data_IF_410141693976
#
_entry.id   IF_410141693976
#
_cell.length_a   1.000
_cell.length_b   1.000
_cell.length_c   1.000
_cell.angle_alpha   90.00
_cell.angle_beta   90.00
_cell.angle_gamma   90.00
#
_symmetry.space_group_name_H-M   'P 1'
#
loop_
_entity.id
_entity.type
_entity.pdbx_description
1 polymer ?
#
# COMPACT_ATOMS: atom_id res chain seq x y z
N UNK A 1 -66.04 -30.47 -24.46
CA UNK A 1 -67.03 -30.85 -23.96
C UNK A 1 -66.67 -31.23 -22.80
N UNK A 2 -67.07 -31.24 -21.53
CA UNK A 2 -67.46 -29.98 -20.75
C UNK A 2 -67.20 -30.25 -19.54
N UNK A 3 -67.07 -29.38 -18.71
CA UNK A 3 -67.39 -28.55 -17.28
C UNK A 3 -67.79 -29.09 -16.36
N UNK A 4 -67.24 -28.77 -15.21
CA UNK A 4 -67.17 -27.29 -14.66
C UNK A 4 -67.69 -27.71 -12.80
N UNK A 5 -66.98 -28.10 -12.09
CA UNK A 5 -67.17 -26.15 -10.82
C UNK A 5 -68.29 -26.23 -9.68
N UNK A 6 -67.69 -26.20 -8.54
CA UNK A 6 -68.20 -25.45 -7.43
C UNK A 6 -68.18 -26.40 -6.22
N UNK A 7 -68.08 -26.19 -4.93
CA UNK A 7 -67.67 -25.32 -3.82
C UNK A 7 -67.87 -25.92 -3.43
N UNK A 8 -66.77 -25.66 -2.13
CA UNK A 8 -66.74 -24.81 -0.42
C UNK A 8 -67.58 -26.02 0.80
N UNK A 9 -67.00 -26.18 1.47
CA UNK A 9 -67.36 -26.13 3.10
C UNK A 9 -66.22 -26.34 4.07
N UNK A 10 -65.98 -24.83 5.04
CA UNK A 10 -65.25 -25.02 6.10
C UNK A 10 -64.94 -26.13 7.45
N UNK A 11 -64.01 -25.82 7.62
CA UNK A 11 -63.67 -26.23 9.38
C UNK A 11 -62.28 -25.95 9.30
N UNK A 12 -62.03 -25.17 10.77
CA UNK A 12 -61.08 -24.75 11.18
C UNK A 12 -60.06 -25.55 11.64
N UNK A 13 -58.72 -24.95 11.97
CA UNK A 13 -57.32 -25.74 12.07
C UNK A 13 -57.07 -26.07 13.55
N UNK A 14 -56.43 -27.13 13.21
CA UNK A 14 -55.94 -28.08 14.74
C UNK A 14 -54.61 -27.13 15.56
N UNK A 15 -54.75 -27.46 16.42
CA UNK A 15 -53.39 -26.84 17.42
C UNK A 15 -52.00 -27.47 17.68
N UNK A 16 -51.24 -27.28 17.12
CA UNK A 16 -50.15 -28.02 17.29
C UNK A 16 -48.49 -27.13 17.30
N UNK A 17 -48.78 -25.94 17.93
CA UNK A 17 -47.43 -24.93 17.84
C UNK A 17 -47.24 -25.28 19.20
N UNK A 18 -46.92 -26.19 19.97
CA UNK A 18 -46.22 -26.26 21.35
C UNK A 18 -44.53 -27.45 21.40
N UNK A 19 -44.28 -27.71 20.46
CA UNK A 19 -43.55 -28.42 20.03
C UNK A 19 -41.82 -27.94 19.46
N UNK A 20 -41.81 -26.81 19.34
CA UNK A 20 -41.12 -26.31 18.91
C UNK A 20 -39.93 -25.20 19.33
N UNK A 21 -40.46 -24.72 20.62
CA UNK A 21 -39.87 -23.48 21.42
C UNK A 21 -39.29 -24.29 23.04
N UNK A 22 -38.37 -25.99 23.21
CA UNK A 22 -38.25 -26.16 23.54
C UNK A 22 -36.78 -26.39 23.37
N UNK A 23 -36.48 -26.48 21.87
CA UNK A 23 -34.91 -26.80 21.91
C UNK A 23 -33.69 -25.58 21.50
N UNK A 24 -34.15 -24.21 22.48
CA UNK A 24 -33.70 -23.17 22.33
C UNK A 24 -33.18 -22.10 23.88
N UNK A 25 -33.08 -22.83 24.40
CA UNK A 25 -32.73 -22.40 25.73
C UNK A 25 -31.43 -22.99 26.33
N UNK A 26 -30.64 -22.95 25.76
CA UNK A 26 -29.24 -23.71 26.46
C UNK A 26 -28.91 -22.48 27.58
N UNK A 27 -29.27 -22.30 28.58
CA UNK A 27 -28.53 -21.57 29.24
C UNK A 27 -27.25 -21.21 29.47
N UNK A 28 -26.99 -20.42 28.85
CA UNK A 28 -25.13 -20.70 28.92
C UNK A 28 -24.97 -19.92 30.53
N UNK A 29 -24.90 -20.78 31.60
CA UNK A 29 -24.42 -20.65 32.99
C UNK A 29 -23.25 -19.81 32.76
N UNK A 30 -22.70 -18.91 33.82
CA UNK A 30 -22.16 -17.90 33.83
C UNK A 30 -20.47 -18.70 34.56
N UNK A 31 -20.89 -20.05 35.18
CA UNK A 31 -19.91 -21.32 35.52
C UNK A 31 -19.07 -22.04 34.79
N UNK A 32 -20.07 -21.82 33.36
CA UNK A 32 -19.06 -22.92 32.01
C UNK A 32 -17.58 -21.60 31.49
N UNK A 33 -17.19 -20.72 32.06
CA UNK A 33 -16.03 -20.11 32.09
C UNK A 33 -15.12 -20.59 32.77
N UNK A 34 -14.30 -21.58 31.97
CA UNK A 34 -12.99 -22.17 32.76
C UNK A 34 -12.05 -21.34 32.69
N UNK A 35 -11.59 -20.66 33.96
CA UNK A 35 -10.70 -19.92 34.27
C UNK A 35 -9.13 -20.49 33.28
N UNK A 36 -8.39 -19.80 32.78
CA UNK A 36 -7.39 -20.51 31.70
C UNK A 36 -6.26 -21.13 32.93
N UNK A 37 -5.45 -22.04 32.70
CA UNK A 37 -4.39 -22.95 33.45
C UNK A 37 -3.48 -22.10 33.68
N UNK A 38 -2.90 -21.76 34.73
CA UNK A 38 -1.32 -20.99 34.71
C UNK A 38 -0.49 -21.29 33.93
N UNK A 39 -0.58 -22.36 33.30
CA UNK A 39 0.61 -22.50 32.12
C UNK A 39 0.01 -22.69 31.22
N UNK A 40 -1.26 -22.47 31.02
CA UNK A 40 -2.08 -22.12 29.40
C UNK A 40 -1.72 -20.67 29.54
N UNK A 41 -2.51 -19.75 30.30
CA UNK A 41 -1.78 -17.88 30.45
C UNK A 41 -0.01 -17.70 30.55
N UNK A 42 0.69 -18.66 30.87
CA UNK A 42 2.08 -18.10 30.53
C UNK A 42 2.28 -18.77 29.59
N UNK A 43 2.03 -20.61 28.69
CA UNK A 43 2.24 -20.18 27.24
C UNK A 43 1.64 -19.68 26.61
N UNK A 44 0.75 -18.76 26.76
CA UNK A 44 0.15 -17.74 25.49
C UNK A 44 1.00 -16.38 25.68
N UNK A 45 1.32 -16.18 27.44
CA UNK A 45 1.95 -14.52 27.30
C UNK A 45 3.17 -15.18 26.44
N UNK A 46 3.99 -16.53 26.68
CA UNK A 46 5.74 -16.41 25.82
C UNK A 46 5.44 -16.58 24.46
N UNK A 47 4.56 -17.07 23.64
CA UNK A 47 3.41 -17.12 22.60
C UNK A 47 3.66 -15.74 21.92
N UNK A 48 2.67 -14.90 23.01
CA UNK A 48 2.38 -13.57 22.11
C UNK A 48 3.68 -12.72 22.21
N UNK A 49 3.93 -12.30 23.36
CA UNK A 49 5.30 -11.67 23.49
C UNK A 49 6.42 -12.42 22.51
N UNK A 50 6.52 -13.64 22.36
CA UNK A 50 7.21 -13.77 21.13
C UNK A 50 7.11 -13.15 19.62
N UNK A 51 5.66 -13.23 19.38
CA UNK A 51 4.83 -12.74 18.28
C UNK A 51 5.03 -11.17 18.20
N UNK A 52 5.25 -10.45 19.49
CA UNK A 52 5.51 -9.23 19.38
C UNK A 52 6.79 -8.70 18.99
N UNK A 53 7.91 -9.69 19.06
CA UNK A 53 9.58 -9.01 18.67
C UNK A 53 9.24 -8.90 17.34
N UNK A 54 10.11 -7.65 16.83
CA UNK A 54 10.33 -7.65 15.22
C UNK A 54 10.42 -8.89 14.80
N UNK A 55 9.91 -9.08 12.92
CA UNK A 55 10.54 -10.42 12.56
C UNK A 55 12.11 -10.42 12.66
N UNK A 56 13.11 -9.51 12.46
CA UNK A 56 14.69 -9.87 12.22
C UNK A 56 15.08 -10.42 13.70
N UNK A 57 14.53 -10.20 14.98
CA UNK A 57 14.64 -10.37 16.00
C UNK A 57 14.26 -11.83 16.43
N UNK A 58 13.34 -11.99 15.74
CA UNK A 58 12.57 -13.67 15.65
C UNK A 58 13.32 -14.72 15.00
N UNK A 59 14.16 -14.25 14.26
CA UNK A 59 15.18 -14.83 13.19
C UNK A 59 16.70 -15.43 13.64
N UNK A 60 16.56 -14.01 14.54
CA UNK A 60 18.13 -14.21 15.35
C UNK A 60 17.57 -15.31 16.83
N UNK A 61 16.79 -14.72 17.05
CA UNK A 61 16.39 -15.84 18.35
C UNK A 61 16.13 -17.43 18.15
N UNK A 62 15.41 -17.40 16.90
CA UNK A 62 14.97 -18.89 16.25
C UNK A 62 15.34 -18.74 14.69
N UNK A 63 16.38 -19.41 14.15
CA UNK A 63 16.77 -19.20 12.82
C UNK A 63 15.75 -20.36 12.22
N UNK A 64 15.54 -20.34 10.91
CA UNK A 64 14.39 -20.87 10.28
C UNK A 64 16.23 -22.39 9.53
N UNK A 65 15.73 -23.60 9.85
CA UNK A 65 16.34 -24.83 9.38
C UNK A 65 15.92 -24.83 7.61
N UNK A 66 15.30 -23.64 7.33
CA UNK A 66 14.88 -24.52 6.16
C UNK A 66 16.40 -22.90 4.93
N UNK A 67 16.56 -23.15 4.33
CA UNK A 67 17.42 -22.02 3.31
C UNK A 67 17.22 -20.76 2.32
N UNK A 68 17.13 -19.78 2.60
CA UNK A 68 16.80 -18.50 2.36
C UNK A 68 16.37 -18.63 0.95
N UNK A 69 15.02 -18.21 0.67
CA UNK A 69 13.90 -18.50 -0.53
C UNK A 69 14.92 -17.63 -1.83
N UNK A 70 15.57 -17.86 -2.85
CA UNK A 70 15.96 -16.83 -3.53
C UNK A 70 15.16 -15.91 -4.17
N UNK A 71 15.69 -14.55 -4.05
CA UNK A 71 14.48 -13.78 -4.49
C UNK A 71 13.99 -13.54 -5.96
N UNK A 72 12.53 -13.36 -6.26
CA UNK A 72 12.28 -13.54 -7.70
C UNK A 72 12.61 -12.32 -8.08
N UNK A 73 13.15 -12.24 -9.98
CA UNK A 73 13.51 -11.21 -10.82
C UNK A 73 13.43 -10.02 -10.02
N UNK A 74 12.05 -9.24 -10.09
CA UNK A 74 11.42 -8.86 -9.43
C UNK A 74 11.57 -8.03 -8.18
N UNK A 75 12.11 -8.48 -7.27
CA UNK A 75 12.59 -8.18 -5.67
C UNK A 75 12.54 -6.94 -5.60
N UNK A 76 13.32 -6.05 -6.71
CA UNK A 76 14.32 -4.82 -6.75
C UNK A 76 12.44 -4.08 -6.49
N UNK A 77 11.40 -4.58 -6.85
CA UNK A 77 10.16 -3.29 -6.79
C UNK A 77 9.85 -3.41 -5.41
N UNK A 78 10.11 -4.30 -4.64
CA UNK A 78 9.58 -4.69 -3.22
C UNK A 78 10.10 -3.87 -2.69
N UNK A 79 11.74 -3.99 -2.73
CA UNK A 79 12.58 -3.00 -1.78
C UNK A 79 12.71 -1.33 -2.61
N UNK A 80 12.51 -0.94 -3.70
CA UNK A 80 11.60 0.32 -3.94
C UNK A 80 10.84 0.82 -3.31
N UNK A 81 9.34 -0.12 -3.29
CA UNK A 81 8.12 0.05 -2.80
C UNK A 81 8.66 0.32 -0.93
N UNK A 82 9.49 -0.13 -0.69
CA UNK A 82 9.88 -0.26 0.89
C UNK A 82 10.53 0.89 1.07
N UNK A 83 11.16 1.24 0.16
CA UNK A 83 12.13 2.69 0.44
C UNK A 83 11.01 4.32 0.44
N UNK A 84 10.20 3.78 -0.66
CA UNK A 84 9.15 4.98 -1.03
C UNK A 84 8.00 5.16 0.20
N UNK A 85 7.76 3.82 0.73
CA UNK A 85 6.92 4.24 1.63
C UNK A 85 7.56 5.10 2.92
N UNK A 86 8.89 4.02 3.22
CA UNK A 86 9.85 4.77 4.83
C UNK A 86 9.87 6.08 4.08
N UNK A 87 10.07 6.56 3.25
CA UNK A 87 10.33 8.15 2.68
C UNK A 87 9.51 9.05 2.52
N UNK A 88 8.49 8.34 2.17
CA UNK A 88 6.49 9.06 2.44
C UNK A 88 6.47 9.40 3.68
N UNK A 89 6.82 8.51 4.94
CA UNK A 89 6.58 8.22 6.55
C UNK A 89 7.29 9.64 6.76
N UNK A 90 8.90 9.94 6.24
CA UNK A 90 9.68 10.48 6.55
C UNK A 90 9.04 12.20 6.24
N UNK A 91 8.25 11.68 4.84
CA UNK A 91 7.76 13.34 4.79
C UNK A 91 6.83 13.81 5.41
N UNK A 92 5.74 12.91 6.11
CA UNK A 92 4.34 13.22 6.93
C UNK A 92 5.25 13.43 8.36
N UNK A 93 6.18 12.81 8.89
CA UNK A 93 6.41 13.00 9.84
C UNK A 93 7.41 14.73 10.16
N UNK A 94 8.33 14.94 8.85
CA UNK A 94 8.70 16.18 8.46
C UNK A 94 7.62 17.28 8.92
N UNK A 95 6.43 17.04 8.09
CA UNK A 95 5.33 17.79 8.09
C UNK A 95 4.26 18.01 9.60
N UNK A 96 4.94 17.42 10.42
CA UNK A 96 4.04 17.64 11.69
C UNK A 96 5.12 18.57 12.86
N UNK A 97 6.22 19.33 11.96
CA UNK A 97 7.35 20.04 13.35
C UNK A 97 7.91 20.99 12.01
N UNK A 98 7.72 21.11 11.00
CA UNK A 98 8.84 21.63 9.94
C UNK A 98 7.60 21.75 8.82
N UNK A 99 7.36 23.13 8.33
CA UNK A 99 6.92 23.29 7.13
C UNK A 99 7.69 23.32 6.14
N UNK A 100 7.80 22.21 5.54
CA UNK A 100 8.64 21.34 4.47
C UNK A 100 8.59 22.03 2.93
N UNK A 101 6.76 22.73 2.99
CA UNK A 101 6.25 23.46 2.00
C UNK A 101 6.90 25.10 1.98
N UNK A 102 7.22 25.41 2.90
CA UNK A 102 7.23 27.35 3.24
C UNK A 102 8.32 27.08 3.79
N UNK A 103 9.72 28.14 3.60
CA UNK A 103 10.23 29.14 4.68
C UNK A 103 9.69 29.96 5.33
N UNK A 104 9.95 29.94 6.68
CA UNK A 104 9.90 31.10 7.99
C UNK A 104 8.73 32.11 7.81
N UNK A 105 7.54 31.66 8.46
CA UNK A 105 6.73 33.10 8.57
C UNK A 105 5.18 32.69 9.35
N UNK A 106 5.08 33.54 11.32
CA UNK A 106 4.07 33.06 11.87
C UNK A 106 2.81 33.40 11.91
N UNK A 107 2.14 32.51 12.65
CA UNK A 107 1.14 33.08 13.83
C UNK A 107 -0.03 32.33 13.29
N UNK A 108 -1.15 31.89 14.16
CA UNK A 108 -2.56 31.90 14.30
C UNK A 108 -3.28 30.41 14.90
N UNK A 109 -3.29 30.35 15.59
CA UNK A 109 -3.55 28.59 16.52
C UNK A 109 -4.99 29.89 16.90
N UNK A 110 -5.81 28.62 17.53
CA UNK A 110 -7.37 29.45 17.91
C UNK A 110 -7.00 27.95 19.45
N UNK A 111 -7.60 28.11 20.61
CA UNK A 111 -7.30 27.62 21.97
C UNK A 111 -8.94 27.11 22.57
N UNK A 112 -9.63 26.72 22.08
CA UNK A 112 -10.85 25.76 22.74
C UNK A 112 -10.82 24.65 23.37
N UNK A 113 -11.36 24.66 24.49
CA UNK A 113 -11.36 23.68 25.64
C UNK A 113 -11.75 22.84 25.54
N UNK A 114 -12.60 22.26 24.78
CA UNK A 114 -13.90 21.34 23.42
C UNK A 114 -12.79 20.65 22.98
N UNK A 115 -11.47 20.58 22.52
CA UNK A 115 -10.70 20.27 21.80
C UNK A 115 -9.53 18.97 22.04
N UNK A 116 -9.47 19.05 23.76
CA UNK A 116 -8.75 18.00 24.84
C UNK A 116 -8.83 16.69 23.96
N UNK A 117 -7.88 15.80 24.08
CA UNK A 117 -8.16 14.61 23.50
C UNK A 117 -9.57 13.57 24.44
N UNK A 118 -9.12 14.09 25.22
CA UNK A 118 -10.16 13.11 26.81
C UNK A 118 -11.75 13.43 26.42
N UNK A 119 -11.74 14.85 26.75
CA UNK A 119 -13.11 15.43 26.19
C UNK A 119 -13.40 15.17 24.55
N UNK A 120 -12.81 15.40 23.86
CA UNK A 120 -13.16 15.10 22.66
C UNK A 120 -13.52 13.11 21.96
N UNK A 121 -13.51 12.49 22.99
CA UNK A 121 -13.32 11.13 22.89
C UNK A 121 -14.57 10.70 23.59
N UNK A 122 -15.71 11.58 24.82
CA UNK A 122 -16.35 11.69 24.91
C UNK A 122 -17.93 11.88 24.51
N UNK A 123 -17.67 12.83 23.75
CA UNK A 123 -19.15 12.91 22.87
C UNK A 123 -18.99 12.77 21.24
N UNK A 124 -18.18 12.27 20.80
CA UNK A 124 -18.04 11.10 19.36
C UNK A 124 -18.46 10.21 19.67
N UNK A 125 -19.63 9.84 19.84
CA UNK A 125 -20.05 8.44 19.48
C UNK A 125 -19.54 7.09 18.75
N UNK A 126 -19.60 5.92 19.55
CA UNK A 126 -18.97 5.28 18.59
C UNK A 126 -19.86 4.55 17.67
N UNK A 127 -21.16 4.79 17.58
CA UNK A 127 -21.83 4.57 16.31
C UNK A 127 -21.95 5.49 15.40
N UNK A 128 -22.08 6.87 15.81
CA UNK A 128 -22.16 7.64 14.59
C UNK A 128 -20.48 7.65 13.65
N UNK A 129 -19.35 7.26 14.62
CA UNK A 129 -18.09 7.45 13.98
C UNK A 129 -18.16 5.99 13.09
N UNK A 130 -18.23 4.99 13.81
CA UNK A 130 -19.08 3.41 12.93
C UNK A 130 -19.75 3.64 11.19
N UNK A 131 -20.59 4.89 11.74
CA UNK A 131 -21.43 4.91 10.20
C UNK A 131 -20.75 5.92 9.63
N UNK A 132 -20.61 6.77 10.00
CA UNK A 132 -19.54 7.40 9.34
C UNK A 132 -18.28 6.93 8.59
N UNK A 133 -17.63 5.87 9.48
CA UNK A 133 -16.85 5.32 8.93
C UNK A 133 -16.98 3.84 7.86
N UNK A 134 -18.42 3.45 7.95
CA UNK A 134 -18.82 2.49 7.09
C UNK A 134 -18.88 3.38 5.24
N UNK A 135 -20.23 4.06 6.34
CA UNK A 135 -20.66 5.27 4.60
C UNK A 135 -19.24 5.39 3.84
N UNK A 136 -18.10 6.11 4.57
CA UNK A 136 -16.87 6.60 3.90
C UNK A 136 -16.17 5.32 3.70
N UNK A 137 -16.10 4.04 3.97
CA UNK A 137 -15.70 2.64 3.41
C UNK A 137 -16.69 2.67 2.05
N UNK A 138 -17.53 3.02 2.01
CA UNK A 138 -18.68 2.20 0.82
C UNK A 138 -18.07 3.36 0.01
N UNK A 139 -17.94 4.76 0.13
CA UNK A 139 -17.61 5.51 -1.11
C UNK A 139 -16.00 5.26 -1.19
N UNK A 140 -15.25 4.83 -0.49
CA UNK A 140 -13.60 4.58 -0.76
C UNK A 140 -13.96 3.21 -1.26
N UNK A 141 -14.75 2.42 -1.56
CA UNK A 141 -14.88 1.19 -1.91
C UNK A 141 -15.64 0.95 -3.04
N UNK A 142 -16.02 2.23 -4.18
CA UNK A 142 -16.50 2.28 -5.17
C UNK A 142 -16.05 2.83 -5.80
N UNK A 143 -15.45 1.73 -7.09
CA UNK A 143 -14.43 1.70 -7.84
C UNK A 143 -14.53 3.43 -9.12
N UNK A 144 -15.98 4.13 -9.22
CA UNK A 144 -16.29 4.98 -9.96
C UNK A 144 -16.50 6.53 -9.38
N UNK A 145 -16.08 6.53 -8.12
CA UNK A 145 -16.47 7.87 -7.29
C UNK A 145 -15.10 8.33 -7.32
N UNK A 146 -14.01 7.47 -6.59
CA UNK A 146 -12.75 8.05 -6.11
C UNK A 146 -12.62 8.70 -4.67
N UNK A 147 -13.86 8.54 -3.66
CA UNK A 147 -14.22 8.93 -2.81
C UNK A 147 -12.94 9.11 -1.42
N UNK A 148 -12.64 9.78 -0.93
CA UNK A 148 -11.38 9.78 0.05
C UNK A 148 -12.15 9.22 1.36
N UNK A 149 -11.76 8.61 2.05
CA UNK A 149 -12.00 8.44 3.26
C UNK A 149 -11.97 9.48 4.06
N UNK A 150 -12.56 10.00 5.22
CA UNK A 150 -12.70 11.16 6.05
C UNK A 150 -11.64 11.46 7.20
N UNK A 151 -11.22 9.47 7.58
CA UNK A 151 -10.80 9.68 8.84
C UNK A 151 -9.02 9.41 8.67
N UNK A 152 -9.10 9.16 7.68
CA UNK A 152 -7.29 8.88 7.54
C UNK A 152 -6.93 9.55 5.95
N UNK A 153 -6.42 10.93 6.14
CA UNK A 153 -5.93 11.56 4.88
C UNK A 153 -5.31 10.43 3.83
N UNK A 154 -3.74 10.25 4.63
CA UNK A 154 -3.29 9.67 3.84
C UNK A 154 -3.32 8.60 3.04
N UNK A 155 -4.72 7.90 3.46
CA UNK A 155 -4.74 6.97 2.49
C UNK A 155 -5.72 7.34 0.62
N UNK A 156 -5.57 8.91 0.85
CA UNK A 156 -5.75 9.23 -0.69
C UNK A 156 -5.78 8.20 -1.59
N UNK A 157 -4.37 7.72 -1.85
CA UNK A 157 -4.03 6.85 -2.96
C UNK A 157 -4.64 5.53 -3.29
N UNK A 158 -5.07 5.01 -2.08
CA UNK A 158 -5.89 4.25 -2.10
C UNK A 158 -7.13 3.75 -3.38
N UNK A 159 -7.76 4.53 -3.25
CA UNK A 159 -9.24 4.63 -4.31
C UNK A 159 -8.42 4.74 -5.37
N UNK A 160 -7.62 6.05 -5.95
CA UNK A 160 -7.59 5.90 -6.98
C UNK A 160 -6.77 4.57 -7.86
N UNK A 161 -5.54 4.04 -6.47
CA UNK A 161 -4.93 2.55 -7.11
C UNK A 161 -6.16 1.62 -7.54
N UNK A 162 -7.09 1.78 -6.41
CA UNK A 162 -8.13 0.64 -6.74
C UNK A 162 -9.28 0.52 -8.23
N UNK A 163 -9.09 2.49 -8.68
CA UNK A 163 -10.22 2.64 -9.77
C UNK A 163 -9.14 2.62 -11.02
N UNK A 164 -7.80 2.83 -10.77
CA UNK A 164 -6.63 2.20 -11.56
C UNK A 164 -6.54 1.01 -12.23
N UNK A 165 -6.42 0.00 -10.97
CA UNK A 165 -6.31 -1.11 -11.53
C UNK A 165 -7.44 -2.17 -12.23
N UNK A 166 -8.75 -1.75 -11.97
CA UNK A 166 -9.65 -2.36 -12.51
C UNK A 166 -9.67 -1.57 -14.21
N UNK A 167 -9.28 -0.37 -14.50
CA UNK A 167 -9.52 -0.11 -15.56
C UNK A 167 -8.02 -0.79 -16.23
N UNK A 168 -6.66 -0.87 -15.07
CA UNK A 168 -5.30 -1.78 -16.10
C UNK A 168 -6.15 -2.88 -16.48
N UNK A 169 -6.51 -3.85 -15.86
CA UNK A 169 -7.37 -5.11 -15.86
C UNK A 169 -8.38 -5.65 -16.98
N UNK A 170 -9.42 -3.95 -16.97
CA UNK A 170 -9.92 -4.28 -17.91
C UNK A 170 -9.68 -3.95 -19.54
N UNK A 171 -8.36 -3.31 -19.70
CA UNK A 171 -7.39 -3.01 -20.76
C UNK A 171 -6.53 -3.98 -21.23
N UNK A 172 -6.12 -4.85 -20.20
CA UNK A 172 -5.51 -5.86 -20.13
C UNK A 172 -6.24 -7.35 -21.10
N UNK A 173 -7.06 -7.17 -20.59
CA UNK A 173 -8.06 -7.99 -20.77
C UNK A 173 -8.62 -8.11 -22.79
N UNK A 174 -8.58 -6.33 -23.07
CA UNK A 174 -9.00 -5.85 -23.74
C UNK A 174 -7.97 -5.70 -24.82
N UNK A 175 -6.42 -5.85 -24.68
CA UNK A 175 -5.59 -6.42 -25.21
C UNK A 175 -4.74 -7.44 -25.55
N UNK A 176 -5.29 -8.70 -24.88
CA UNK A 176 -5.27 -10.11 -24.61
C UNK A 176 -4.61 -10.74 -25.69
N UNK A 177 -5.35 -9.98 -26.91
CA UNK A 177 -5.16 -11.11 -28.06
C UNK A 177 -4.63 -10.39 -29.03
N UNK A 178 -4.11 -9.36 -28.92
CA UNK A 178 -3.24 -8.22 -29.47
C UNK A 178 -2.05 -9.05 -30.00
N UNK A 179 -1.06 -8.35 -31.36
CA UNK A 179 0.32 -9.22 -31.59
C UNK A 179 0.86 -7.65 -30.37
N UNK A 180 2.02 -8.44 -29.88
CA UNK A 180 3.22 -7.11 -29.17
C UNK A 180 3.09 -6.21 -29.97
N UNK A 181 3.22 -6.02 -31.36
CA UNK A 181 3.12 -4.29 -32.15
C UNK A 181 2.05 -3.72 -31.82
N UNK A 182 0.70 -3.80 -31.73
CA UNK A 182 0.00 -3.91 -32.08
C UNK A 182 -0.85 -3.50 -30.16
N UNK A 183 -0.53 -4.70 -29.41
CA UNK A 183 -0.57 -3.80 -27.91
C UNK A 183 0.18 -3.10 -27.39
N UNK A 184 1.66 -2.63 -27.63
CA UNK A 184 2.65 -1.59 -27.30
C UNK A 184 1.87 -0.18 -27.65
N UNK A 185 1.05 -0.51 -29.49
CA UNK A 185 0.97 0.78 -30.01
C UNK A 185 -0.12 1.41 -29.72
N UNK A 186 -1.51 0.60 -28.95
CA UNK A 186 -2.74 0.67 -27.93
C UNK A 186 -2.03 1.34 -26.86
N UNK A 187 -1.00 1.05 -26.32
CA UNK A 187 -0.59 1.53 -24.90
C UNK A 187 -0.39 2.75 -24.88
N UNK A 188 0.71 2.92 -25.70
CA UNK A 188 1.12 4.58 -26.24
C UNK A 188 0.11 5.37 -26.46
N UNK A 189 -0.86 5.00 -27.61
CA UNK A 189 -1.93 5.64 -27.46
C UNK A 189 -2.78 6.06 -26.78
N UNK A 190 -3.09 4.73 -25.44
CA UNK A 190 -4.24 5.29 -24.18
C UNK A 190 -3.30 6.08 -23.16
N UNK A 191 -1.76 5.69 -23.43
CA UNK A 191 -0.99 7.43 -22.41
C UNK A 191 -0.68 8.16 -22.91
N UNK A 192 -1.26 8.48 -24.43
CA UNK A 192 -1.32 9.70 -25.04
C UNK A 192 -2.37 10.44 -24.41
N UNK A 193 -3.32 9.70 -24.56
CA UNK A 193 -4.88 9.80 -24.24
C UNK A 193 -4.84 10.48 -22.88
N UNK A 194 -4.16 9.03 -22.26
CA UNK A 194 -4.40 9.88 -20.61
C UNK A 194 -3.46 11.15 -20.04
N UNK A 195 -2.57 11.39 -20.53
CA UNK A 195 -1.82 12.53 -20.59
C UNK A 195 -2.21 13.94 -21.17
N UNK A 196 -3.17 13.49 -22.08
CA UNK A 196 -3.70 15.11 -22.80
C UNK A 196 -5.44 15.05 -21.94
N UNK A 197 -5.60 14.27 -21.31
CA UNK A 197 -6.99 14.49 -20.44
C UNK A 197 -6.80 14.56 -18.74
N UNK A 198 -5.20 15.02 -18.40
CA UNK A 198 -4.53 15.39 -17.29
C UNK A 198 -4.75 14.24 -16.16
N UNK A 199 -4.66 12.71 -16.67
CA UNK A 199 -5.12 11.80 -15.96
C UNK A 199 -3.57 11.01 -15.54
N UNK A 200 -3.29 11.71 -14.68
CA UNK A 200 -1.50 11.03 -14.63
C UNK A 200 -1.63 9.80 -13.70
N UNK A 201 -2.44 9.71 -12.65
CA UNK A 201 -2.48 7.97 -12.13
C UNK A 201 -2.46 7.21 -13.13
N UNK A 202 -4.46 6.94 -14.15
CA UNK A 202 -4.37 6.09 -15.16
C UNK A 202 -3.19 6.51 -16.14
N UNK A 203 -2.05 7.43 -16.61
CA UNK A 203 -1.00 7.58 -17.51
C UNK A 203 0.43 6.51 -16.36
N UNK A 204 0.14 6.31 -15.38
CA UNK A 204 1.54 5.87 -14.78
C UNK A 204 1.04 4.61 -14.61
N UNK A 205 0.22 4.28 -14.16
CA UNK A 205 -0.39 2.41 -14.29
C UNK A 205 -0.16 2.09 -15.84
N UNK A 206 -0.75 2.45 -17.09
CA UNK A 206 -0.27 2.29 -18.07
C UNK A 206 1.33 2.39 -18.36
N UNK A 207 2.06 3.21 -18.08
CA UNK A 207 3.11 3.20 -18.43
C UNK A 207 4.26 1.95 -17.25
N UNK A 208 3.12 1.55 -16.42
CA UNK A 208 4.12 0.35 -15.58
C UNK A 208 3.51 -0.67 -16.73
N UNK A 209 2.56 -1.29 -17.03
CA UNK A 209 1.99 -1.87 -18.10
C UNK A 209 3.13 -2.06 -19.63
N UNK A 210 3.64 -1.16 -19.81
CA UNK A 210 4.13 -0.74 -20.89
C UNK A 210 5.49 -1.04 -20.79
N UNK A 211 6.21 -0.97 -19.25
CA UNK A 211 7.53 -1.50 -18.62
C UNK A 211 7.80 -2.85 -18.44
N UNK A 212 6.12 -3.59 -17.76
CA UNK A 212 6.46 -5.03 -17.58
C UNK A 212 6.46 -6.08 -19.26
N UNK A 213 5.68 -5.83 -19.94
CA UNK A 213 5.67 -6.15 -21.44
C UNK A 213 6.95 -5.73 -22.28
N UNK A 214 7.87 -4.89 -21.79
CA UNK A 214 8.98 -4.40 -22.15
C UNK A 214 10.24 -5.15 -21.12
N UNK A 215 10.31 -5.38 -20.31
CA UNK A 215 10.88 -6.17 -19.64
C UNK A 215 10.29 -7.95 -20.18
N UNK A 216 9.35 -8.55 -19.93
CA UNK A 216 9.13 -9.67 -20.16
C UNK A 216 9.94 -9.99 -21.70
N UNK A 217 9.92 -8.99 -22.93
CA UNK A 217 10.75 -9.30 -24.14
C UNK A 217 11.89 -9.07 -24.00
N UNK A 218 12.83 -8.29 -23.40
CA UNK A 218 13.92 -8.20 -23.01
C UNK A 218 14.12 -9.67 -22.42
N UNK A 219 14.16 -10.16 -21.29
CA UNK A 219 13.76 -11.74 -20.85
C UNK A 219 14.01 -12.48 -21.56
N UNK A 220 12.76 -12.47 -22.47
CA UNK A 220 12.75 -13.75 -23.83
C UNK A 220 13.96 -13.95 -24.86
N UNK A 221 14.39 -12.36 -24.77
CA UNK A 221 15.14 -12.04 -26.24
C UNK A 221 16.56 -12.97 -25.24
N UNK A 222 16.89 -12.50 -24.18
CA UNK A 222 18.06 -12.29 -23.40
C UNK A 222 18.08 -13.86 -23.22
N UNK A 223 16.85 -14.91 -23.46
CA UNK A 223 16.69 -16.49 -23.11
C UNK A 223 17.40 -17.20 -24.40
N UNK A 224 16.35 -16.39 -25.22
CA UNK A 224 17.07 -17.17 -27.23
C UNK A 224 18.49 -16.82 -27.53
N UNK A 225 19.03 -15.72 -26.83
CA UNK A 225 19.96 -15.81 -27.16
C UNK A 225 21.06 -16.50 -26.56
N UNK A 226 20.86 -16.42 -25.32
CA UNK A 226 21.92 -17.30 -24.47
C UNK A 226 21.77 -18.81 -24.89
N UNK A 227 21.05 -19.32 -25.18
CA UNK A 227 20.83 -20.80 -25.69
C UNK A 227 21.08 -21.20 -27.12
N UNK A 228 21.57 -19.96 -27.76
CA UNK A 228 21.94 -19.80 -29.32
C UNK A 228 23.91 -19.56 -28.72
N UNK A 229 24.59 -19.42 -27.77
CA UNK A 229 25.54 -19.14 -27.35
C UNK A 229 26.26 -19.45 -26.33
N UNK A 230 27.00 -21.11 -26.12
CA UNK A 230 27.34 -21.02 -24.91
C UNK A 230 28.76 -20.27 -24.89
N UNK A 231 29.15 -20.14 -23.52
CA UNK A 231 30.36 -19.61 -22.82
C UNK A 231 30.25 -17.35 -22.50
N UNK A 232 30.34 -17.36 -22.09
CA UNK A 232 30.72 -16.03 -21.20
C UNK A 232 29.26 -14.89 -21.17
N UNK A 233 29.68 -14.78 -19.50
CA UNK A 233 28.33 -13.77 -19.43
C UNK A 233 28.88 -12.45 -20.32
N UNK A 234 27.48 -11.46 -20.63
CA UNK A 234 27.92 -10.40 -21.29
C UNK A 234 28.45 -9.86 -20.27
N UNK A 235 29.49 -8.62 -20.46
CA UNK A 235 30.51 -7.76 -19.99
C UNK A 235 29.30 -6.55 -19.52
N UNK A 236 29.05 -5.81 -18.60
CA UNK A 236 27.88 -4.31 -18.75
C UNK A 236 28.70 -3.25 -19.59
N UNK A 237 28.44 -2.94 -20.72
CA UNK A 237 28.33 -1.95 -21.22
C UNK A 237 28.65 -0.83 -20.38
N UNK A 238 29.47 -0.05 -20.29
CA UNK A 238 29.91 1.00 -19.40
C UNK A 238 29.33 2.28 -19.95
N UNK A 239 28.61 2.37 -21.02
CA UNK A 239 28.01 3.35 -21.79
C UNK A 239 26.61 3.40 -21.00
N UNK A 240 26.07 2.41 -21.37
CA UNK A 240 24.74 1.82 -21.06
C UNK A 240 24.22 2.08 -19.60
N UNK A 241 25.37 1.78 -18.60
CA UNK A 241 25.42 1.93 -17.20
C UNK A 241 25.59 3.43 -16.87
N UNK A 242 26.35 4.13 -17.40
CA UNK A 242 26.41 5.74 -17.14
C UNK A 242 24.85 6.37 -18.14
N UNK A 243 24.07 6.06 -19.01
CA UNK A 243 23.10 6.21 -19.34
C UNK A 243 21.56 6.04 -18.54
N UNK A 244 21.98 4.44 -17.69
CA UNK A 244 20.92 4.60 -16.46
C UNK A 244 20.87 5.33 -15.07
N UNK A 245 22.31 5.08 -14.96
CA UNK A 245 22.69 6.17 -13.79
C UNK A 245 22.11 7.34 -13.92
N UNK A 246 22.52 8.02 -14.81
CA UNK A 246 22.47 9.24 -15.12
C UNK A 246 20.67 9.77 -15.27
N UNK A 247 19.95 8.93 -15.87
CA UNK A 247 18.70 8.71 -15.79
C UNK A 247 17.34 8.41 -14.62
N UNK A 248 18.19 7.65 -13.60
CA UNK A 248 18.30 7.51 -12.74
C UNK A 248 18.45 8.72 -11.09
N UNK A 249 19.50 9.48 -11.61
CA UNK A 249 20.01 10.88 -10.74
C UNK A 249 18.97 11.79 -11.24
N UNK A 250 18.23 11.66 -12.72
CA UNK A 250 17.37 12.64 -13.06
C UNK A 250 16.25 12.04 -12.53
N UNK A 251 15.64 11.07 -12.72
CA UNK A 251 14.18 10.51 -12.15
C UNK A 251 14.16 10.68 -10.23
N UNK A 252 15.32 10.86 -9.97
CA UNK A 252 15.38 11.10 -8.23
C UNK A 252 15.17 13.18 -8.45
N UNK A 253 15.67 13.60 -9.14
CA UNK A 253 15.80 14.99 -9.24
C UNK A 253 13.92 16.19 -9.52
N UNK A 254 13.66 15.08 -10.47
CA UNK A 254 11.95 15.46 -10.85
C UNK A 254 11.51 14.50 -9.68
N UNK A 255 11.57 13.87 -9.30
CA UNK A 255 10.87 13.35 -7.47
C UNK A 255 10.92 14.07 -6.63
N UNK A 256 12.06 15.21 -6.61
CA UNK A 256 12.15 16.34 -5.78
C UNK A 256 11.38 17.51 -6.14
N UNK A 257 10.24 17.69 -6.90
CA UNK A 257 9.35 18.55 -7.53
C UNK A 257 8.98 19.60 -6.26
N UNK A 258 9.50 20.79 -6.08
CA UNK A 258 8.94 21.79 -5.33
C UNK A 258 7.92 21.75 -5.42
N UNK A 259 6.80 21.99 -4.44
CA UNK A 259 5.63 22.52 -4.48
C UNK A 259 5.14 24.00 -4.38
N UNK A 260 6.03 24.54 -3.52
CA UNK A 260 5.93 26.05 -4.05
C UNK A 260 7.54 26.65 -4.10
N UNK A 261 7.05 27.99 -4.88
CA UNK A 261 8.84 28.78 -5.03
C UNK A 261 9.35 27.88 -6.04
N UNK A 262 9.09 27.28 -7.00
CA UNK A 262 10.09 26.53 -7.60
C UNK A 262 10.94 27.40 -8.43
N UNK A 263 10.34 29.02 -8.39
CA UNK A 263 11.61 29.84 -9.11
C UNK A 263 12.70 30.09 -8.40
N UNK A 264 12.84 29.47 -7.55
CA UNK A 264 13.85 29.77 -6.83
C UNK A 264 14.81 28.32 -6.63
N UNK A 265 14.67 27.36 -6.60
CA UNK A 265 14.94 26.10 -7.00
C UNK A 265 15.51 26.17 -8.15
N UNK A 266 17.19 25.44 -8.31
CA UNK A 266 17.85 25.49 -9.72
C UNK A 266 17.08 24.72 -10.74
N UNK A 267 16.93 25.47 -11.72
CA UNK A 267 16.56 24.40 -13.44
C UNK A 267 15.04 24.18 -13.04
N UNK A 268 13.98 24.60 -12.08
CA UNK A 268 12.37 24.38 -11.95
C UNK A 268 11.87 25.56 -12.96
N UNK A 269 12.52 26.77 -12.77
CA UNK A 269 12.13 27.83 -13.58
C UNK A 269 11.97 27.37 -15.03
N UNK A 270 12.51 26.40 -15.54
CA UNK A 270 12.46 26.06 -17.36
C UNK A 270 11.89 24.83 -17.13
N UNK A 271 11.88 23.89 -16.01
CA UNK A 271 11.23 22.64 -16.01
C UNK A 271 9.44 22.97 -15.69
N UNK A 272 9.19 24.02 -14.77
CA UNK A 272 7.74 24.58 -14.84
C UNK A 272 7.48 24.84 -16.00
N UNK A 273 8.04 26.07 -16.69
CA UNK A 273 7.30 26.63 -18.35
C UNK A 273 7.00 25.73 -19.30
N UNK A 274 8.06 24.07 -18.96
CA UNK A 274 7.74 23.20 -20.22
C UNK A 274 6.55 22.22 -19.95
N UNK A 275 5.78 22.21 -18.63
CA UNK A 275 4.65 21.54 -18.54
C UNK A 275 3.26 21.86 -19.43
N UNK A 276 2.74 21.31 -20.05
CA UNK A 276 1.54 21.73 -20.88
C UNK A 276 0.57 22.76 -20.21
N UNK A 277 -0.08 23.43 -21.26
CA UNK A 277 -1.06 24.70 -19.99
C UNK A 277 -2.50 23.50 -19.90
N UNK A 278 -2.68 22.32 -20.72
CA UNK A 278 -3.59 21.60 -20.51
C UNK A 278 -3.42 21.05 -19.24
N UNK A 279 -1.96 20.76 -18.57
CA UNK A 279 -2.39 20.02 -17.35
C UNK A 279 -2.74 20.52 -15.89
N UNK A 280 -3.41 20.52 -15.54
CA UNK A 280 -4.06 21.14 -14.20
C UNK A 280 -3.54 20.99 -13.00
N UNK A 281 -3.02 19.60 -13.01
CA UNK A 281 -2.11 18.98 -11.63
C UNK A 281 -0.69 19.49 -11.84
N UNK A 282 -0.41 20.47 -11.76
CA UNK A 282 1.51 20.87 -12.23
C UNK A 282 2.03 20.38 -10.92
N UNK A 283 2.06 19.94 -9.71
CA UNK A 283 2.79 19.58 -9.01
C UNK A 283 2.80 18.05 -8.83
N UNK A 284 1.95 16.99 -10.09
CA UNK A 284 2.86 15.41 -10.17
C UNK A 284 2.85 15.19 -11.68
N UNK A 285 3.43 16.65 -12.35
CA UNK A 285 3.74 16.05 -13.38
C UNK A 285 4.72 15.93 -13.62
N UNK A 286 5.97 16.74 -12.97
CA UNK A 286 7.08 15.92 -13.02
C UNK A 286 7.57 14.73 -12.10
N UNK A 287 7.45 14.56 -11.03
CA UNK A 287 7.09 13.82 -10.05
C UNK A 287 6.74 12.46 -10.47
N UNK A 288 5.66 12.45 -11.38
CA UNK A 288 5.30 11.42 -11.90
C UNK A 288 5.88 10.73 -12.98
N UNK A 289 6.83 11.62 -13.79
CA UNK A 289 8.21 11.44 -14.55
C UNK A 289 9.19 10.80 -14.30
N UNK A 290 9.76 11.79 -13.12
CA UNK A 290 10.69 11.33 -12.02
C UNK A 290 9.85 9.38 -11.98
N UNK A 291 9.53 9.50 -11.75
CA UNK A 291 8.98 7.91 -10.89
C UNK A 291 9.17 6.52 -12.19
N UNK A 292 8.52 7.07 -13.37
CA UNK A 292 8.65 7.01 -14.21
C UNK A 292 10.36 6.07 -14.91
N UNK A 293 11.23 7.60 -14.71
CA UNK A 293 12.40 7.35 -14.90
C UNK A 293 13.52 6.35 -14.00
N UNK A 294 12.93 6.83 -12.64
CA UNK A 294 13.23 5.92 -11.68
C UNK A 294 12.97 4.21 -11.89
N UNK A 295 12.12 3.59 -11.79
CA UNK A 295 11.27 2.38 -12.42
C UNK A 295 12.33 1.57 -13.40
N UNK A 296 12.20 2.69 -14.63
CA UNK A 296 12.84 2.15 -16.02
C UNK A 296 14.21 1.96 -15.86
N UNK A 297 15.09 3.10 -15.32
CA UNK A 297 16.46 2.66 -15.18
C UNK A 297 16.77 1.53 -14.20
N UNK A 298 16.26 1.47 -13.43
CA UNK A 298 16.50 0.32 -12.49
C UNK A 298 16.23 -0.75 -12.82
N UNK A 299 14.79 -1.06 -14.05
CA UNK A 299 14.61 -2.18 -14.14
C UNK A 299 15.96 -2.61 -15.66
N UNK A 300 16.81 -1.82 -16.07
CA UNK A 300 17.85 -1.97 -16.89
C UNK A 300 19.26 -2.18 -16.42
N UNK A 301 19.53 -2.05 -15.42
CA UNK A 301 20.55 -1.85 -14.21
C UNK A 301 20.69 -2.57 -13.23
N UNK A 302 21.69 -3.83 -13.27
CA UNK A 302 21.79 -4.66 -12.46
C UNK A 302 22.71 -3.69 -10.82
N UNK A 303 23.54 -2.87 -11.48
CA UNK A 303 24.17 -1.85 -10.02
C UNK A 303 22.72 -1.42 -9.37
N UNK A 304 21.97 -0.59 -10.24
CA UNK A 304 21.01 0.23 -9.21
C UNK A 304 20.00 -0.75 -8.51
N UNK A 305 19.42 -1.88 -9.41
CA UNK A 305 19.09 -3.14 -8.53
C UNK A 305 19.37 -3.73 -7.17
N UNK A 306 20.93 -3.44 -7.23
CA UNK A 306 21.59 -3.76 -5.79
C UNK A 306 21.05 -3.33 -4.65
N UNK A 307 20.80 -2.26 -4.91
CA UNK A 307 20.15 -0.86 -4.06
C UNK A 307 18.73 -1.33 -3.54
N UNK A 308 18.71 -2.00 -3.97
CA UNK A 308 16.99 -2.36 -3.27
C UNK A 308 16.90 -3.92 -3.19
N UNK A 309 17.92 -5.10 -3.80
CA UNK A 309 17.47 -5.92 -3.22
C UNK A 309 18.44 -6.94 -2.16
N UNK A 310 19.25 -5.53 -0.80
CA UNK A 310 19.84 -6.10 -0.20
C UNK A 310 18.26 -6.16 1.39
N UNK A 311 19.17 -6.88 2.68
CA UNK A 311 18.30 -7.44 3.36
C UNK A 311 17.43 -6.07 4.22
N UNK A 312 17.79 -4.90 4.15
CA UNK A 312 17.05 -3.76 4.64
C UNK A 312 16.27 -3.72 3.94
N UNK A 313 16.39 -3.28 2.40
CA UNK A 313 15.52 -2.74 1.61
C UNK A 313 14.44 -3.77 1.21
N UNK A 314 14.29 -5.20 1.42
CA UNK A 314 13.79 -6.50 1.29
C UNK A 314 13.15 -6.74 2.43
N UNK A 315 13.07 -6.32 4.13
CA UNK A 315 12.55 -6.12 4.83
C UNK A 315 11.68 -4.85 4.83
N UNK A 316 12.13 -3.82 4.35
CA UNK A 316 11.11 -2.59 4.49
C UNK A 316 9.88 -2.91 3.36
N UNK A 317 10.33 -3.53 2.27
CA UNK A 317 9.34 -4.58 1.36
C UNK A 317 8.68 -5.36 1.64
N UNK A 318 8.91 -5.74 2.67
CA UNK A 318 8.32 -7.13 3.02
C UNK A 318 6.85 -5.96 3.99
N UNK A 319 7.22 -5.11 4.79
CA UNK A 319 6.18 -4.27 5.30
C UNK A 319 5.95 -3.06 4.92
N UNK A 320 6.23 -2.83 3.86
CA UNK A 320 5.44 -1.50 2.91
C UNK A 320 4.51 -0.73 2.93
N UNK A 321 3.48 -1.89 2.63
CA UNK A 321 1.81 -1.90 2.83
C UNK A 321 1.30 -1.22 4.16
N UNK A 322 2.13 -2.35 5.05
CA UNK A 322 1.53 -1.95 6.47
C UNK A 322 1.97 -0.82 7.22
N UNK A 323 3.33 -0.33 6.77
CA UNK A 323 4.01 1.35 7.24
C UNK A 323 2.89 2.32 6.21
N UNK A 324 2.52 1.68 5.09
CA UNK A 324 1.72 2.84 4.64
C UNK A 324 0.17 3.25 5.34
N UNK A 325 -0.40 2.50 5.93
CA UNK A 325 -1.57 2.43 7.02
C UNK A 325 -1.32 2.87 8.02
N UNK A 326 0.06 2.62 8.73
CA UNK A 326 -0.18 2.87 10.31
C UNK A 326 0.42 3.99 10.41
N UNK A 327 1.25 4.46 9.26
CA UNK A 327 2.72 5.57 10.09
C UNK A 327 1.27 6.98 10.11
N UNK A 328 0.14 7.36 9.53
CA UNK A 328 -0.43 8.41 9.85
C UNK A 328 -1.19 8.18 11.75
N UNK A 329 -1.23 6.69 11.88
CA UNK A 329 -2.07 6.66 13.02
C UNK A 329 -0.75 6.92 14.16
N UNK A 330 0.53 6.26 13.91
CA UNK A 330 1.89 6.34 14.80
C UNK A 330 2.24 7.42 14.74
N UNK A 331 1.98 8.47 13.88
CA UNK A 331 2.07 10.19 14.20
C UNK A 331 1.35 10.30 14.87
N UNK A 332 -0.15 10.38 14.51
CA UNK A 332 -0.96 10.72 15.78
C UNK A 332 -1.21 10.70 17.26
N UNK A 333 -1.01 9.60 17.66
CA UNK A 333 -0.33 8.79 18.82
C UNK A 333 0.68 9.09 19.54
N UNK A 334 1.55 8.62 18.99
CA UNK A 334 3.10 8.48 19.35
C UNK A 334 3.94 9.89 19.33
N UNK A 335 4.12 10.11 18.21
CA UNK A 335 4.80 11.32 17.50
C UNK A 335 4.17 12.44 18.47
N UNK A 336 2.96 13.29 18.09
CA UNK A 336 2.69 14.59 18.90
C UNK A 336 2.68 14.47 20.31
N UNK A 337 2.65 13.39 21.09
CA UNK A 337 2.63 12.83 22.30
C UNK A 337 3.85 12.82 22.88
N UNK A 338 4.93 12.50 21.76
CA UNK A 338 6.51 11.98 22.43
C UNK A 338 7.15 13.72 22.35
N UNK A 339 6.91 14.23 20.99
CA UNK A 339 7.23 15.89 20.57
C UNK A 339 7.47 17.15 21.89
N UNK A 340 6.12 17.09 22.26
CA UNK A 340 6.41 17.65 23.58
C UNK A 340 6.83 17.38 24.71
N UNK A 341 6.96 16.32 25.20
CA UNK A 341 7.67 15.60 26.16
C UNK A 341 9.08 16.27 25.76
N UNK A 342 9.82 15.66 25.13
CA UNK A 342 10.92 16.46 24.15
C UNK A 342 11.73 18.10 24.83
N UNK A 343 10.42 18.79 23.85
CA UNK A 343 10.47 20.39 23.88
C UNK A 343 10.33 20.66 25.72
N UNK A 344 9.69 19.89 26.48
CA UNK A 344 9.71 20.36 27.46
C UNK A 344 11.19 19.83 28.34
N UNK A 345 11.96 19.04 27.66
CA UNK A 345 13.35 18.07 28.48
C UNK A 345 14.20 19.39 27.46
N UNK A 346 14.01 19.46 26.52
CA UNK A 346 15.35 20.09 25.83
C UNK A 346 15.41 21.42 25.75
N UNK A 347 14.25 22.02 25.63
CA UNK A 347 13.19 23.43 25.50
C UNK A 347 12.80 23.31 23.69
N UNK A 348 12.07 24.55 23.07
CA UNK A 348 11.82 24.39 22.06
C UNK A 348 11.79 26.42 21.51
N UNK A 349 12.85 26.44 22.21
CA UNK A 349 13.01 28.20 22.00
C UNK A 349 14.29 28.79 20.78
N UNK A 350 15.24 27.49 21.00
CA UNK A 350 16.15 27.86 19.78
C UNK A 350 15.53 26.87 17.89
N UNK A 351 16.27 27.08 17.14
CA UNK A 351 16.07 25.81 16.26
C UNK A 351 17.03 24.78 16.25
N UNK A 352 18.08 25.28 17.28
CA UNK A 352 19.05 23.84 17.03
C UNK A 352 18.13 23.04 18.19
N UNK A 353 17.44 23.58 19.29
CA UNK A 353 16.72 22.57 19.97
C UNK A 353 15.24 21.87 19.39
N UNK A 354 14.93 22.40 18.52
CA UNK A 354 13.77 21.91 17.38
C UNK A 354 14.23 20.89 16.77
N UNK A 355 15.39 21.15 16.02
CA UNK A 355 16.47 20.00 14.93
C UNK A 355 16.63 18.73 15.90
N UNK A 356 17.22 18.94 17.52
CA UNK A 356 17.83 18.18 18.26
C UNK A 356 16.75 17.12 18.45
N UNK A 357 15.85 17.98 18.72
CA UNK A 357 14.38 17.10 19.25
C UNK A 357 13.73 16.56 18.76
N UNK A 358 13.72 16.70 16.97
CA UNK A 358 13.10 16.22 15.96
C UNK A 358 13.75 14.99 15.46
N UNK A 359 15.00 15.13 15.79
CA UNK A 359 16.13 14.03 15.50
C UNK A 359 16.00 12.91 16.23
N UNK A 360 16.03 12.91 17.67
CA UNK A 360 15.41 12.09 18.35
C UNK A 360 14.50 11.93 18.29
N UNK A 361 13.29 12.45 17.98
CA UNK A 361 11.84 12.14 17.80
C UNK A 361 11.43 10.78 16.56
N UNK A 362 12.47 11.53 15.51
CA UNK A 362 12.69 10.75 14.05
C UNK A 362 12.74 9.38 14.51
N UNK A 363 14.25 9.22 15.18
CA UNK A 363 14.77 7.62 15.45
C UNK A 363 13.85 6.92 16.56
N UNK A 364 13.26 7.31 17.58
CA UNK A 364 12.47 6.92 17.95
C UNK A 364 10.90 6.37 17.86
N UNK A 365 10.42 7.21 16.76
CA UNK A 365 9.39 6.83 16.40
C UNK A 365 9.02 5.93 14.75
N UNK A 366 10.29 6.09 14.46
CA UNK A 366 10.83 5.23 13.73
C UNK A 366 10.80 3.73 13.96
N UNK A 367 11.29 3.42 14.56
CA UNK A 367 11.55 2.49 15.75
C UNK A 367 9.88 1.70 16.06
N UNK A 368 9.18 2.59 16.73
CA UNK A 368 7.60 2.26 16.89
C UNK A 368 6.98 2.08 15.26
N UNK A 369 6.89 2.75 14.63
CA UNK A 369 6.49 2.34 13.12
C UNK A 369 7.26 0.86 12.82
N UNK A 370 7.96 0.79 12.79
CA UNK A 370 8.38 -0.54 12.66
C UNK A 370 8.36 -1.15 13.10
N UNK A 371 7.96 -1.66 14.63
CA UNK A 371 7.48 -2.54 15.20
C UNK A 371 5.82 -2.66 14.51
N UNK A 372 5.14 -1.75 15.10
CA UNK A 372 3.65 -1.78 14.48
C UNK A 372 3.66 -2.47 13.11
N UNK A 373 4.22 -1.94 12.39
CA UNK A 373 4.12 -2.13 10.70
C UNK A 373 4.63 -3.68 10.65
N UNK A 374 5.77 -4.43 11.18
CA UNK A 374 5.78 -5.80 11.06
C UNK A 374 4.66 -6.52 12.07
N UNK A 375 4.03 -5.69 13.37
CA UNK A 375 3.11 -7.04 13.78
C UNK A 375 1.45 -6.85 12.60
N UNK A 376 1.61 -5.92 12.52
CA UNK A 376 0.55 -5.40 11.45
C UNK A 376 0.20 -5.93 10.26
N UNK A 377 1.62 -6.49 9.77
CA UNK A 377 1.79 -7.03 8.37
C UNK A 377 1.85 -8.72 8.83
N UNK A 378 2.03 -9.34 9.95
CA UNK A 378 1.68 -11.03 10.55
C UNK A 378 0.58 -11.09 11.11
N UNK A 379 -0.03 -9.86 11.81
CA UNK A 379 -1.85 -10.03 12.30
C UNK A 379 -2.64 -9.90 11.36
N UNK A 380 -2.17 -9.05 10.52
CA UNK A 380 -3.67 -8.30 9.59
C UNK A 380 -3.14 -8.57 8.14
N UNK A 381 -2.50 -8.42 7.68
CA UNK A 381 -2.15 -8.18 5.98
C UNK A 381 -1.78 -9.28 5.36
N UNK A 382 -0.56 -10.03 6.22
CA UNK A 382 -0.52 -11.42 5.39
C UNK A 382 -2.59 -12.35 5.81
N UNK A 383 -2.69 -12.39 7.07
CA UNK A 383 -3.92 -13.68 6.96
C UNK A 383 -5.00 -12.95 5.93
N UNK A 384 -5.29 -11.62 5.58
CA UNK A 384 -5.70 -10.85 4.85
C UNK A 384 -5.59 -11.08 3.13
N UNK A 385 -4.24 -11.46 2.49
CA UNK A 385 -4.09 -11.70 1.62
C UNK A 385 -4.37 -13.51 1.20
N UNK A 386 -4.37 -13.67 2.54
CA UNK A 386 -4.73 -15.58 2.34
C UNK A 386 -6.02 -15.82 2.35
N UNK A 387 -6.57 -15.40 3.53
CA UNK A 387 -8.30 -15.21 2.88
C UNK A 387 -8.94 -14.93 1.63
N UNK A 388 -8.28 -13.74 0.90
CA UNK A 388 -8.42 -13.51 -0.35
C UNK A 388 -8.27 -14.93 -1.27
N UNK A 389 -6.83 -15.06 -1.48
CA UNK A 389 -7.02 -16.87 -2.14
C UNK A 389 -7.34 -17.40 -1.91
N UNK A 390 -7.90 -17.97 -0.69
CA UNK A 390 -8.57 -18.73 -0.39
C UNK A 390 -10.15 -18.59 -0.95
N UNK A 391 -10.69 -17.63 -0.84
CA UNK A 391 -12.08 -17.39 -1.58
C UNK A 391 -11.61 -17.36 -3.26
N UNK A 392 -10.42 -17.03 -3.82
CA UNK A 392 -10.63 -16.90 -5.05
C UNK A 392 -10.39 -18.71 -5.39
N UNK A 393 -9.38 -19.65 -4.27
CA UNK A 393 -9.41 -20.91 -4.57
C UNK A 393 -11.05 -21.68 -4.54
N UNK A 394 -11.61 -20.62 -4.11
CA UNK A 394 -13.30 -21.59 -3.94
C UNK A 394 -14.02 -21.05 -5.07
N UNK A 395 -13.73 -20.52 -6.20
CA UNK A 395 -14.32 -19.74 -7.07
C UNK A 395 -14.00 -20.04 -8.43
N UNK A 396 -12.30 -20.57 -8.80
CA UNK A 396 -11.88 -20.65 -9.58
C UNK A 396 -12.30 -22.19 -10.09
N UNK A 397 -13.43 -22.49 -11.25
CA UNK A 397 -13.41 -23.79 -11.61
C UNK A 397 -11.93 -24.50 -12.08
N UNK A 398 -11.85 -25.68 -11.47
CA UNK A 398 -10.96 -26.53 -11.46
C UNK A 398 -10.57 -27.25 -12.84
N UNK A 399 -9.83 -27.18 -13.51
CA UNK A 399 -9.42 -27.23 -14.96
C UNK A 399 -9.70 -28.19 -15.11
N UNK A 400 -10.67 -29.12 -16.23
CA UNK A 400 -10.85 -30.72 -16.46
C UNK A 400 -9.60 -31.68 -16.55
N UNK A 401 -9.16 -32.11 -15.70
CA UNK A 401 -8.29 -33.40 -16.00
C UNK A 401 -8.98 -34.32 -17.15
N UNK A 402 -8.18 -34.29 -18.35
CA UNK A 402 -8.60 -34.73 -19.56
C UNK A 402 -7.39 -36.00 -19.17
N UNK A 403 -8.24 -37.00 -18.78
CA UNK A 403 -7.67 -38.59 -18.88
C UNK A 403 -7.24 -38.96 -19.95
N UNK A 404 -6.12 -38.81 -20.19
CA UNK A 404 -5.42 -39.17 -21.28
C UNK A 404 -5.77 -40.84 -21.23
N UNK A 405 -7.00 -41.32 -22.54
CA UNK A 405 -7.20 -42.82 -22.65
C UNK A 405 -5.60 -43.36 -23.41
N UNK A 406 -5.18 -44.33 -22.86
CA UNK A 406 -3.88 -45.14 -22.73
C UNK A 406 -4.68 -45.61 -24.20
N UNK A 407 -3.60 -44.99 -25.25
CA UNK A 407 -3.51 -45.76 -26.63
C UNK A 407 -3.80 -47.41 -26.99
#
# INVERSE_FOLDING_TARGET
>A
MSEGQRLMSNGEPSDDTNTSTLAFKRQMSLKDISIPSKSAILHTIKQTSFFLLPTFVQTTIRPSDQPPKPLHPTAWLDGMRGIAAFLVFIFHISYATHDVATAYAPDGGKTDLLRLPIVRFLYHGPAMQMWHWGSSFLGFANPFTGKRMYLDGHLWTIPLEFRASIILYATQLGVCRLRTRYRVGSLLCLMAWAHYIDNWVVLLFYAGFLLAELDIRRTALAASTTFSTTLAPPKPNLLWTILYTLTFIGGLYLGGQPEQHWEHAPGWMTLWSLIPPYIHDRHRYWTGWGALLLVWSTSNSGILQRIFTNAFTQYLGKISFSLYLVHGFVIHTAYYAFIEVLWGVIGDETDMQKEVSFAVALVVVTGVLVWVSDVFTRAVDVPSVKFARWVEGRMIAKPRTVKEEPA
#
